data_IF_699509313736
#
_entry.id   IF_699509313736
#
_cell.length_a   1.000
_cell.length_b   1.000
_cell.length_c   1.000
_cell.angle_alpha   90.00
_cell.angle_beta   90.00
_cell.angle_gamma   90.00
#
_symmetry.space_group_name_H-M   'P 1'
#
loop_
_entity.id
_entity.type
_entity.pdbx_description
1 polymer ?
#
# COMPACT_ATOMS: atom_id res chain seq x y z
N UNK A 1 -23.95 -64.31 -15.69
CA UNK A 1 -22.34 -63.93 -15.01
C UNK A 1 -23.18 -62.14 -15.20
N UNK A 2 -23.52 -61.74 -13.86
CA UNK A 2 -23.69 -60.24 -13.89
C UNK A 2 -22.60 -59.77 -13.58
N UNK A 3 -21.38 -58.75 -14.38
CA UNK A 3 -20.53 -57.98 -13.72
C UNK A 3 -20.98 -56.88 -13.20
N UNK A 4 -20.49 -56.85 -11.88
CA UNK A 4 -20.89 -55.76 -11.21
C UNK A 4 -19.43 -54.44 -11.82
N UNK A 5 -19.70 -53.35 -12.24
CA UNK A 5 -18.98 -52.10 -12.42
C UNK A 5 -18.84 -51.56 -10.42
N UNK A 6 -17.81 -51.46 -9.75
CA UNK A 6 -17.37 -50.74 -8.55
C UNK A 6 -17.41 -49.23 -9.06
N UNK A 7 -18.34 -48.59 -8.08
CA UNK A 7 -18.62 -47.02 -8.19
C UNK A 7 -17.60 -46.74 -7.36
N UNK A 8 -16.76 -45.90 -8.51
CA UNK A 8 -16.01 -45.14 -7.87
C UNK A 8 -16.34 -43.62 -7.03
N UNK A 9 -16.57 -43.62 -5.67
CA UNK A 9 -17.01 -42.43 -4.91
C UNK A 9 -15.54 -41.60 -4.92
N UNK A 10 -15.82 -40.76 -5.48
CA UNK A 10 -14.47 -39.46 -5.75
C UNK A 10 -15.34 -38.39 -4.59
N UNK A 11 -14.39 -38.97 -3.88
CA UNK A 11 -14.59 -37.53 -2.20
C UNK A 11 -13.73 -36.56 -2.78
N UNK A 12 -14.18 -35.61 -3.09
CA UNK A 12 -14.02 -33.90 -2.72
C UNK A 12 -13.52 -33.69 -1.52
N UNK A 13 -12.13 -33.85 -1.53
CA UNK A 13 -11.68 -33.63 -0.49
C UNK A 13 -12.21 -31.75 -0.72
N UNK A 14 -12.83 -31.33 -0.07
CA UNK A 14 -12.89 -29.71 0.41
C UNK A 14 -11.60 -29.43 0.73
N UNK A 15 -10.81 -28.28 0.30
CA UNK A 15 -9.93 -27.58 0.80
C UNK A 15 -10.05 -26.61 1.79
N UNK A 16 -10.00 -27.08 3.33
CA UNK A 16 -10.29 -25.92 3.98
C UNK A 16 -9.08 -25.19 4.56
N UNK A 17 -9.09 -24.29 4.09
CA UNK A 17 -8.30 -23.07 3.82
C UNK A 17 -7.78 -22.94 5.03
N UNK A 18 -6.11 -23.31 5.69
CA UNK A 18 -5.60 -23.18 7.09
C UNK A 18 -5.29 -21.89 6.93
N UNK A 19 -5.66 -21.77 8.55
CA UNK A 19 -5.26 -21.05 9.63
C UNK A 19 -4.24 -19.67 9.06
N UNK A 20 -4.30 -18.39 9.11
CA UNK A 20 -3.33 -17.69 9.18
C UNK A 20 -2.10 -17.89 10.13
N UNK A 21 -0.61 -17.76 9.15
CA UNK A 21 0.55 -18.29 9.83
C UNK A 21 0.12 -17.24 11.01
N UNK A 22 1.21 -17.66 12.48
CA UNK A 22 1.92 -17.37 13.19
C UNK A 22 2.59 -15.76 12.74
N UNK A 23 2.14 -14.46 13.23
CA UNK A 23 2.79 -13.60 12.87
C UNK A 23 4.55 -13.73 13.86
N UNK A 24 5.25 -13.25 12.90
CA UNK A 24 6.67 -12.87 12.46
C UNK A 24 7.10 -11.53 12.77
N UNK A 25 8.13 -11.07 13.68
CA UNK A 25 8.73 -9.66 13.35
C UNK A 25 9.81 -9.25 12.32
N UNK A 26 9.43 -8.54 11.27
CA UNK A 26 9.44 -8.31 10.02
C UNK A 26 11.44 -6.92 10.88
N UNK A 27 10.78 -6.10 11.40
CA UNK A 27 11.31 -5.39 11.71
C UNK A 27 11.08 -4.66 13.08
N UNK A 28 12.25 -4.60 14.15
CA UNK A 28 12.20 -4.32 15.60
C UNK A 28 13.27 -2.52 15.49
N UNK A 29 12.33 -1.95 16.47
CA UNK A 29 13.13 -0.89 16.50
C UNK A 29 14.09 -0.87 17.68
N UNK A 30 15.12 -0.55 17.52
CA UNK A 30 16.74 -0.94 18.31
C UNK A 30 17.66 -2.11 17.74
N UNK A 31 16.83 -2.50 17.03
CA UNK A 31 17.42 -3.41 16.02
C UNK A 31 18.47 -3.50 15.61
N UNK A 32 18.91 -2.34 14.72
CA UNK A 32 19.76 -1.12 14.28
C UNK A 32 19.95 -0.14 15.38
N UNK A 33 21.21 0.13 15.80
CA UNK A 33 21.48 1.10 16.75
C UNK A 33 20.82 2.48 16.78
N UNK A 34 20.53 3.07 15.63
CA UNK A 34 19.95 4.33 15.31
C UNK A 34 18.37 5.03 14.83
N UNK A 35 17.70 3.89 15.29
CA UNK A 35 15.95 3.80 14.94
C UNK A 35 15.47 3.22 16.02
N UNK A 36 14.82 3.86 17.14
CA UNK A 36 14.11 3.79 18.15
C UNK A 36 12.49 3.40 18.07
N UNK A 37 12.51 3.83 17.09
CA UNK A 37 10.63 3.72 16.20
C UNK A 37 11.15 2.84 15.14
N UNK A 38 9.84 2.24 14.33
CA UNK A 38 9.41 1.70 13.08
C UNK A 38 8.61 1.93 12.94
N UNK A 39 8.33 2.56 11.67
CA UNK A 39 6.66 2.79 10.99
C UNK A 39 6.43 2.53 9.95
N UNK A 40 5.54 2.19 8.98
CA UNK A 40 4.60 2.92 7.74
C UNK A 40 5.51 1.27 6.69
N UNK A 41 4.94 0.44 6.96
CA UNK A 41 4.93 -0.67 5.98
C UNK A 41 4.42 -0.60 4.48
N UNK A 42 5.78 -0.88 3.72
CA UNK A 42 5.32 -1.14 2.38
C UNK A 42 5.72 -2.81 1.94
N UNK A 43 5.35 -3.59 1.43
CA UNK A 43 5.59 -4.61 0.73
C UNK A 43 5.31 -4.89 -0.43
N UNK A 44 5.88 -5.06 -1.23
CA UNK A 44 5.76 -5.71 -2.91
C UNK A 44 6.43 -7.19 -2.98
N UNK A 45 5.70 -7.72 -3.80
CA UNK A 45 6.22 -9.28 -4.38
C UNK A 45 6.22 -8.87 -5.63
N UNK A 46 6.92 -9.22 -6.06
CA UNK A 46 8.32 -9.18 -7.37
C UNK A 46 7.62 -10.22 -8.05
N UNK A 47 7.94 -9.81 -9.90
CA UNK A 47 7.57 -10.94 -10.23
C UNK A 47 8.37 -12.37 -10.42
N UNK A 48 9.21 -12.46 -9.90
CA UNK A 48 10.13 -13.42 -9.60
C UNK A 48 9.85 -14.51 -8.27
N UNK A 49 8.53 -13.47 -7.51
CA UNK A 49 8.49 -13.98 -6.23
C UNK A 49 9.29 -13.52 -4.85
N UNK A 50 10.24 -12.68 -4.66
CA UNK A 50 10.76 -12.07 -4.23
C UNK A 50 9.87 -11.08 -2.95
N UNK A 51 9.80 -11.21 -1.91
CA UNK A 51 9.22 -9.97 -1.15
C UNK A 51 10.09 -9.00 -0.78
N UNK A 52 9.72 -7.38 -1.22
CA UNK A 52 10.72 -6.56 -0.38
C UNK A 52 9.90 -6.16 0.34
N UNK A 53 9.86 -5.94 1.52
CA UNK A 53 9.89 -4.86 2.63
C UNK A 53 10.45 -3.63 2.96
N UNK A 54 9.91 -3.01 2.86
CA UNK A 54 10.21 -1.47 3.40
C UNK A 54 9.36 -1.06 4.44
N UNK A 55 9.86 -0.19 5.34
CA UNK A 55 9.90 0.69 6.35
C UNK A 55 10.39 2.10 6.89
N UNK A 56 9.85 2.86 7.23
CA UNK A 56 10.64 4.71 7.99
C UNK A 56 11.32 3.72 9.38
N UNK A 57 12.40 3.70 9.18
CA UNK A 57 13.51 3.47 10.62
C UNK A 57 13.37 5.18 11.04
N UNK A 58 13.23 5.50 12.37
CA UNK A 58 13.10 6.70 12.86
C UNK A 58 13.63 7.02 13.83
N UNK A 59 13.79 8.20 14.38
CA UNK A 59 15.09 8.82 15.11
C UNK A 59 14.37 9.11 16.61
N UNK A 60 12.84 9.09 16.54
CA UNK A 60 12.00 9.50 17.37
C UNK A 60 10.42 8.95 16.84
N UNK A 61 9.68 8.76 17.65
CA UNK A 61 8.48 8.39 17.81
C UNK A 61 7.18 9.53 16.69
N UNK A 62 7.68 10.89 16.33
CA UNK A 62 6.94 11.84 15.52
C UNK A 62 7.40 11.45 14.10
N UNK A 63 6.43 11.67 13.35
CA UNK A 63 6.47 11.58 12.06
C UNK A 63 7.48 12.68 10.78
N UNK A 64 8.18 13.45 11.32
CA UNK A 64 8.95 14.84 10.81
C UNK A 64 10.26 14.59 11.87
N UNK A 65 10.83 13.16 12.23
CA UNK A 65 12.03 13.02 12.71
C UNK A 65 13.12 12.86 12.12
N UNK A 66 14.07 12.57 12.14
CA UNK A 66 15.32 12.14 11.17
C UNK A 66 14.71 10.40 10.61
N UNK A 67 14.29 10.37 9.49
CA UNK A 67 13.91 8.96 9.16
C UNK A 67 14.54 8.55 8.10
N UNK A 68 14.98 7.13 8.01
CA UNK A 68 15.83 6.35 7.20
C UNK A 68 14.65 5.46 6.55
N UNK A 69 15.01 4.99 4.99
CA UNK A 69 14.24 3.89 4.57
C UNK A 69 15.21 2.74 5.05
N UNK A 70 14.52 2.05 5.58
CA UNK A 70 15.24 0.20 5.90
C UNK A 70 14.18 -0.63 5.20
N UNK A 71 14.98 -1.60 4.74
CA UNK A 71 14.72 -3.01 4.06
C UNK A 71 14.27 -4.00 4.69
N UNK A 72 14.18 -5.00 4.03
CA UNK A 72 14.30 -6.72 4.10
C UNK A 72 13.85 -7.15 3.19
N UNK A 73 14.31 -8.64 2.93
CA UNK A 73 13.82 -9.14 1.95
C UNK A 73 13.74 -10.75 2.15
N UNK A 74 12.82 -11.14 1.62
CA UNK A 74 12.28 -12.76 1.40
C UNK A 74 12.44 -13.24 0.38
N UNK A 75 12.76 -14.14 0.09
CA UNK A 75 12.96 -15.23 -0.87
C UNK A 75 12.23 -16.56 -1.11
N UNK A 76 11.75 -16.54 0.02
CA UNK A 76 10.87 -17.77 0.92
C UNK A 76 9.82 -17.45 1.37
N UNK A 77 8.87 -16.60 0.49
CA UNK A 77 7.24 -16.31 0.62
C UNK A 77 7.51 -15.97 2.31
N UNK A 78 8.10 -15.14 2.69
CA UNK A 78 7.75 -14.68 4.03
C UNK A 78 8.38 -15.13 5.06
N UNK A 79 9.09 -16.67 4.94
CA UNK A 79 9.31 -17.59 6.14
C UNK A 79 10.59 -17.37 6.96
N UNK A 80 11.57 -16.51 5.93
CA UNK A 80 12.63 -15.83 6.82
C UNK A 80 12.87 -14.46 5.69
N UNK A 81 13.61 -13.54 6.34
CA UNK A 81 14.20 -12.51 5.83
C UNK A 81 15.25 -12.00 6.50
N UNK A 82 15.55 -11.51 5.43
CA UNK A 82 17.25 -10.71 5.36
C UNK A 82 18.17 -10.27 6.56
N UNK A 83 18.88 -9.63 6.93
CA UNK A 83 19.43 -9.05 7.79
C UNK A 83 19.17 -7.88 7.69
N UNK A 84 18.64 -6.46 8.07
CA UNK A 84 17.94 -4.85 7.96
C UNK A 84 19.27 -3.97 7.42
N UNK A 85 18.77 -3.54 6.02
CA UNK A 85 19.53 -3.07 5.91
C UNK A 85 18.89 -1.30 5.01
N UNK A 86 19.73 0.14 5.27
CA UNK A 86 19.68 0.95 4.98
C UNK A 86 19.23 1.04 3.36
N UNK A 87 18.03 1.43 2.89
CA UNK A 87 17.45 1.36 1.13
C UNK A 87 18.17 3.18 1.07
N UNK A 88 17.79 3.97 1.97
CA UNK A 88 18.37 5.49 1.24
C UNK A 88 18.24 5.88 3.20
N UNK A 89 19.10 7.20 3.48
CA UNK A 89 19.62 7.81 4.42
C UNK A 89 19.84 9.25 3.12
N UNK A 90 18.92 10.43 4.45
CA UNK A 90 19.65 11.84 4.09
C UNK A 90 19.95 12.39 4.69
N UNK A 91 21.04 11.93 6.16
CA UNK A 91 21.04 12.36 7.18
C UNK A 91 20.22 12.66 7.90
N UNK A 92 19.92 14.42 8.39
CA UNK A 92 19.30 15.00 9.30
C UNK A 92 17.65 14.79 8.49
N UNK A 93 17.84 14.83 7.05
CA UNK A 93 16.21 15.12 7.08
C UNK A 93 15.42 14.02 6.98
N UNK A 94 13.58 14.13 6.58
CA UNK A 94 12.90 13.30 6.98
C UNK A 94 12.45 12.57 5.89
N UNK A 95 12.56 11.08 5.65
CA UNK A 95 12.11 10.39 4.69
C UNK A 95 10.88 10.09 4.94
N UNK A 96 9.57 10.35 4.17
CA UNK A 96 8.61 9.56 4.77
C UNK A 96 8.03 8.94 3.68
N UNK A 97 7.19 8.00 4.16
CA UNK A 97 5.49 7.36 3.37
C UNK A 97 6.32 6.78 1.80
N UNK A 98 6.81 5.81 2.32
CA UNK A 98 7.73 4.68 0.95
C UNK A 98 6.02 4.10 0.02
N UNK A 99 6.37 4.07 -1.00
CA UNK A 99 5.64 3.67 -1.86
C UNK A 99 6.64 2.89 -3.33
N UNK A 100 6.08 1.67 -3.26
CA UNK A 100 6.77 0.61 -4.28
C UNK A 100 5.74 -0.01 -5.01
N UNK A 101 6.53 0.16 -6.75
CA UNK A 101 6.22 -0.40 -7.62
C UNK A 101 7.13 -0.80 -8.62
N UNK A 102 6.98 -2.15 -9.20
CA UNK A 102 7.59 -2.85 -10.67
C UNK A 102 7.26 -2.56 -11.67
N UNK A 103 8.14 -2.19 -12.37
CA UNK A 103 8.24 -2.42 -13.97
C UNK A 103 8.13 -4.03 -14.22
N UNK A 104 7.39 -4.99 -14.67
CA UNK A 104 7.20 -6.47 -14.63
C UNK A 104 8.17 -6.83 -15.21
N UNK A 105 8.06 -5.87 -16.78
CA UNK A 105 8.85 -6.51 -18.37
C UNK A 105 10.61 -6.00 -18.05
N UNK A 106 10.75 -5.15 -17.27
CA UNK A 106 12.69 -4.82 -16.76
C UNK A 106 12.97 -5.48 -15.77
N UNK A 107 11.62 -5.34 -14.48
CA UNK A 107 12.36 -6.04 -13.45
C UNK A 107 12.66 -4.89 -12.23
N UNK A 108 12.86 -3.80 -12.71
CA UNK A 108 12.83 -2.62 -12.16
C UNK A 108 11.88 -2.20 -11.49
N UNK A 109 12.46 -1.75 -9.67
CA UNK A 109 11.58 -1.49 -9.06
C UNK A 109 11.64 -0.11 -8.74
N UNK A 110 10.78 0.88 -8.21
CA UNK A 110 10.77 1.98 -8.32
C UNK A 110 10.10 2.18 -6.63
N UNK A 111 10.69 2.93 -5.59
CA UNK A 111 10.67 3.37 -4.05
C UNK A 111 10.29 4.49 -4.26
N UNK A 112 9.10 5.17 -3.92
CA UNK A 112 8.52 6.49 -4.07
C UNK A 112 8.96 7.03 -2.60
N UNK A 113 8.78 8.03 -2.30
CA UNK A 113 9.30 8.52 -0.68
C UNK A 113 8.66 10.45 -1.06
N UNK A 114 8.47 10.57 0.06
CA UNK A 114 8.77 12.31 0.42
C UNK A 114 9.33 12.47 1.07
N UNK A 115 10.31 13.86 1.19
CA UNK A 115 11.45 14.80 1.83
C UNK A 115 11.00 15.78 2.99
N UNK A 116 11.24 15.59 4.15
CA UNK A 116 11.42 16.94 4.93
C UNK A 116 12.89 17.61 4.77
N UNK A 117 12.71 18.80 4.70
CA UNK A 117 14.26 19.07 5.45
C UNK A 117 14.26 19.24 7.04
N UNK A 118 15.68 18.99 7.80
CA UNK A 118 15.50 19.12 9.05
C UNK A 118 14.91 20.18 9.86
N UNK A 119 14.06 19.93 10.83
CA UNK A 119 13.62 20.54 11.73
C UNK A 119 12.37 21.21 11.12
N UNK A 120 11.82 20.83 9.70
CA UNK A 120 10.11 21.65 9.49
C UNK A 120 9.63 20.22 9.54
N UNK A 121 7.56 20.39 9.98
CA UNK A 121 6.88 20.03 10.26
C UNK A 121 5.87 20.19 9.03
N UNK A 122 4.91 19.44 9.05
CA UNK A 122 4.24 19.03 7.61
C UNK A 122 2.90 20.51 7.93
N UNK A 123 2.79 20.94 9.25
CA UNK A 123 1.47 22.05 9.39
C UNK A 123 2.43 23.23 10.10
N UNK A 124 3.59 23.40 9.49
CA UNK A 124 4.54 24.63 10.34
C UNK A 124 4.56 25.54 8.99
N UNK A 125 3.58 26.04 8.63
CA UNK A 125 3.25 26.81 7.32
C UNK A 125 4.35 26.74 6.29
N UNK A 126 4.53 25.92 5.95
CA UNK A 126 5.28 25.76 3.94
C UNK A 126 5.09 26.35 3.31
N UNK A 127 6.13 26.95 2.51
CA UNK A 127 6.05 27.31 1.33
C UNK A 127 5.04 26.47 0.23
N UNK A 128 3.94 26.37 -0.35
CA UNK A 128 3.53 25.83 -1.40
C UNK A 128 4.42 25.66 -2.49
N UNK A 129 3.71 24.71 -3.54
CA UNK A 129 4.38 24.42 -5.09
C UNK A 129 5.96 24.13 -5.23
N UNK A 130 6.10 23.30 -6.53
CA UNK A 130 7.39 22.79 -6.73
C UNK A 130 8.84 23.50 -5.72
N UNK A 131 8.92 24.79 -5.94
CA UNK A 131 10.06 25.81 -4.77
C UNK A 131 9.82 25.62 -3.65
N UNK A 132 8.47 25.19 -3.17
CA UNK A 132 8.45 24.94 -1.54
C UNK A 132 9.78 23.70 -1.31
N UNK A 133 9.89 23.87 0.22
CA UNK A 133 10.95 22.99 0.88
C UNK A 133 10.64 21.51 0.72
N UNK A 134 9.29 21.03 1.17
CA UNK A 134 9.02 19.26 0.70
C UNK A 134 9.33 18.73 -0.69
N UNK A 135 10.11 17.64 -0.61
CA UNK A 135 10.27 17.12 -1.91
C UNK A 135 10.03 15.84 -1.88
N UNK A 136 9.31 15.17 -3.65
CA UNK A 136 8.78 14.03 -4.15
C UNK A 136 10.02 13.53 -4.97
N UNK A 137 10.38 12.80 -4.39
CA UNK A 137 11.61 11.58 -5.15
C UNK A 137 11.54 9.97 -5.23
N UNK A 138 12.08 9.49 -5.67
CA UNK A 138 12.10 7.79 -5.63
C UNK A 138 13.83 7.47 -5.83
N UNK A 139 14.07 6.10 -5.60
CA UNK A 139 14.94 5.51 -5.35
C UNK A 139 14.83 4.26 -6.27
N UNK A 140 15.57 3.67 -7.49
CA UNK A 140 15.22 2.73 -7.88
C UNK A 140 16.28 1.72 -7.92
N UNK A 141 15.79 -0.49 -7.49
CA UNK A 141 16.60 -1.35 -7.67
C UNK A 141 16.40 -2.31 -9.00
N UNK A 142 17.28 -2.76 -9.65
CA UNK A 142 17.25 -3.71 -10.37
C UNK A 142 17.56 -5.69 -10.06
N UNK A 143 18.21 -5.29 -8.69
CA UNK A 143 18.38 -6.37 -8.30
C UNK A 143 17.60 -7.04 -6.98
N UNK A 144 16.04 -7.19 -7.09
CA UNK A 144 15.08 -7.33 -6.08
C UNK A 144 15.38 -6.65 -5.25
N UNK A 145 15.53 -5.44 -5.00
CA UNK A 145 15.56 -4.76 -3.65
C UNK A 145 17.12 -4.53 -2.42
N UNK A 146 17.85 -5.24 -2.99
CA UNK A 146 19.65 -5.44 -2.59
C UNK A 146 20.08 -4.52 -2.85
N UNK A 147 20.05 -3.30 -4.06
CA UNK A 147 20.94 -2.07 -4.06
C UNK A 147 20.27 -0.85 -4.27
N UNK A 148 20.14 -0.08 -4.11
CA UNK A 148 19.25 0.83 -4.24
C UNK A 148 20.27 2.19 -5.38
N UNK A 149 19.46 2.58 -6.09
CA UNK A 149 20.29 3.71 -7.00
C UNK A 149 20.30 5.46 -6.35
N UNK A 150 20.67 5.90 -6.47
CA UNK A 150 20.80 7.32 -5.95
C UNK A 150 19.48 8.00 -6.07
N UNK A 151 18.63 9.32 -5.48
CA UNK A 151 17.75 9.47 -5.46
C UNK A 151 17.10 10.22 -6.65
N UNK A 152 16.52 10.38 -7.27
CA UNK A 152 15.65 11.17 -8.43
C UNK A 152 14.54 11.71 -8.09
N UNK A 153 15.04 13.48 -8.07
CA UNK A 153 13.98 14.21 -7.57
C UNK A 153 13.20 14.42 -8.62
N UNK A 154 11.51 14.56 -8.46
CA UNK A 154 10.43 14.73 -9.50
C UNK A 154 9.53 15.64 -9.60
N UNK A 155 10.38 16.37 -7.93
CA UNK A 155 8.99 17.53 -7.37
C UNK A 155 8.29 18.37 -8.50
N UNK A 156 9.21 18.59 -9.56
CA UNK A 156 8.96 20.29 -10.33
C UNK A 156 8.08 19.20 -11.42
N UNK A 157 8.24 18.13 -11.75
CA UNK A 157 7.16 17.41 -12.49
C UNK A 157 5.71 16.94 -11.82
N UNK A 158 6.04 16.99 -10.49
CA UNK A 158 4.48 16.22 -9.93
C UNK A 158 3.98 17.14 -8.82
N UNK A 159 4.59 17.84 -8.34
CA UNK A 159 4.50 19.02 -6.98
C UNK A 159 3.36 19.64 -7.69
N UNK A 160 1.93 19.59 -7.25
CA UNK A 160 1.37 20.98 -7.37
C UNK A 160 1.08 22.17 -6.99
N UNK A 161 1.12 23.17 -7.81
CA UNK A 161 1.59 24.27 -7.43
C UNK A 161 0.91 25.07 -6.16
N UNK A 162 -0.15 24.72 -5.75
CA UNK A 162 -1.00 24.55 -4.37
C UNK A 162 -0.35 23.80 -2.75
N UNK A 163 0.58 22.68 -3.70
CA UNK A 163 0.91 21.90 -2.27
C UNK A 163 1.64 22.47 -1.68
N UNK A 164 1.80 22.15 -0.21
CA UNK A 164 2.27 22.60 1.02
C UNK A 164 3.42 21.15 0.98
N UNK A 165 2.54 20.24 0.79
CA UNK A 165 3.46 19.08 0.85
C UNK A 165 2.55 17.83 0.01
N UNK A 166 3.21 16.92 -0.15
CA UNK A 166 2.87 15.89 -1.37
C UNK A 166 3.46 14.77 -0.96
N UNK A 167 2.48 13.43 -0.86
CA UNK A 167 3.24 12.08 -0.28
C UNK A 167 2.49 11.09 -0.98
N UNK A 168 3.36 10.14 -1.18
CA UNK A 168 2.78 9.03 -2.05
C UNK A 168 2.11 8.21 -1.19
N UNK A 169 1.14 7.26 -1.16
CA UNK A 169 0.25 5.97 -0.38
C UNK A 169 -0.04 6.43 0.37
N UNK A 170 0.68 5.80 1.66
CA UNK A 170 2.07 4.92 1.39
C UNK A 170 1.51 3.45 1.23
N UNK A 171 2.40 3.03 1.25
CA UNK A 171 2.45 1.35 0.45
C UNK A 171 3.08 0.89 -0.35
N UNK A 172 1.92 0.23 -1.52
CA UNK A 172 2.58 0.16 -2.96
C UNK A 172 1.58 1.05 -4.14
N UNK A 173 2.44 1.01 -5.27
CA UNK A 173 1.54 1.76 -6.76
C UNK A 173 1.32 0.33 -7.50
N UNK A 174 0.62 -0.08 -8.60
CA UNK A 174 0.74 -0.65 -9.44
C UNK A 174 0.98 -0.39 -10.88
N UNK A 175 1.04 -2.15 -11.94
CA UNK A 175 0.97 -1.85 -13.05
C UNK A 175 0.16 -2.11 -13.77
N UNK A 176 -0.50 -1.69 -14.64
CA UNK A 176 -1.70 -1.87 -15.40
C UNK A 176 -1.40 -3.16 -16.18
N UNK A 177 -2.32 -3.99 -16.49
CA UNK A 177 -2.39 -5.64 -16.70
C UNK A 177 -3.50 -5.26 -17.86
N UNK A 178 -4.30 -4.45 -18.38
CA UNK A 178 -5.18 -4.80 -19.08
C UNK A 178 -5.77 -3.30 -19.62
N UNK A 179 -6.54 -3.06 -20.78
CA UNK A 179 -6.79 -1.74 -21.73
C UNK A 179 -6.03 -0.87 -22.14
N UNK A 180 -6.06 -0.28 -22.64
CA UNK A 180 -5.63 0.83 -23.85
C UNK A 180 -4.44 1.13 -22.55
N UNK A 181 -4.37 1.38 -21.84
CA UNK A 181 -3.13 1.65 -20.64
C UNK A 181 -1.49 0.71 -20.11
N UNK A 182 -2.53 -0.49 -21.03
CA UNK A 182 -1.60 -2.00 -20.26
C UNK A 182 -0.20 -1.16 -20.21
N UNK A 183 0.33 -1.44 -19.21
CA UNK A 183 1.84 -1.48 -19.09
C UNK A 183 2.02 -0.18 -18.36
N UNK A 184 1.18 0.73 -18.09
CA UNK A 184 1.28 1.80 -17.24
C UNK A 184 1.84 1.67 -15.75
N UNK A 185 2.33 2.30 -15.09
CA UNK A 185 3.19 2.03 -13.75
C UNK A 185 1.92 3.51 -13.23
N UNK A 186 1.76 3.07 -11.85
CA UNK A 186 0.74 4.34 -11.51
C UNK A 186 1.30 3.86 -10.09
N UNK A 187 1.61 6.04 -9.48
CA UNK A 187 1.68 6.15 -8.34
C UNK A 187 0.67 6.50 -7.55
N UNK A 188 -0.04 6.22 -6.21
CA UNK A 188 -1.26 7.31 -5.98
C UNK A 188 -0.26 8.02 -4.64
N UNK A 189 -0.98 8.91 -4.28
CA UNK A 189 -0.48 10.14 -4.03
C UNK A 189 -1.39 11.35 -3.50
N UNK A 190 -1.10 11.23 -2.36
CA UNK A 190 -2.43 12.61 -1.46
C UNK A 190 -1.68 14.29 -2.17
N UNK A 191 -2.02 15.09 -1.80
CA UNK A 191 -1.23 16.50 -1.27
C UNK A 191 -2.21 17.28 -0.49
N UNK A 192 -1.46 18.18 0.61
CA UNK A 192 -2.02 18.78 0.98
C UNK A 192 -1.49 20.28 0.70
N UNK A 193 -2.97 21.31 0.73
CA UNK A 193 -3.00 22.79 0.00
C UNK A 193 -2.67 23.80 1.54
N UNK A 194 -2.28 24.94 1.73
CA UNK A 194 -1.85 25.66 3.13
C UNK A 194 -2.78 25.97 3.57
N UNK A 195 -4.18 25.68 3.26
CA UNK A 195 -5.33 25.74 4.25
C UNK A 195 -5.55 24.20 4.79
N UNK A 196 -4.90 23.24 4.66
CA UNK A 196 -5.21 21.66 5.06
C UNK A 196 -6.18 20.97 4.79
N UNK A 197 -6.29 21.39 3.12
CA UNK A 197 -7.38 20.49 2.26
C UNK A 197 -6.61 19.76 1.69
N UNK A 198 -6.94 18.45 2.01
CA UNK A 198 -6.33 17.20 1.22
C UNK A 198 -6.86 16.87 0.02
N UNK A 199 -6.06 16.72 -1.34
CA UNK A 199 -6.59 16.35 -2.14
C UNK A 199 -5.64 14.93 -2.60
N UNK A 200 -6.55 13.78 -3.62
CA UNK A 200 -5.81 12.61 -4.31
C UNK A 200 -5.59 13.24 -5.27
N UNK A 201 -4.52 12.25 -6.18
CA UNK A 201 -3.77 12.12 -7.17
C UNK A 201 -2.96 10.97 -7.69
N UNK A 202 -2.54 10.55 -8.99
CA UNK A 202 -1.79 9.70 -9.36
C UNK A 202 -0.79 10.22 -10.04
N UNK A 203 0.54 9.68 -10.31
CA UNK A 203 1.56 9.97 -10.87
C UNK A 203 1.39 8.45 -11.59
N UNK A 204 1.69 8.83 -13.05
CA UNK A 204 1.59 7.74 -14.14
C UNK A 204 3.11 7.50 -14.80
N UNK A 205 3.32 6.48 -15.48
CA UNK A 205 4.38 6.78 -16.02
C UNK A 205 4.00 5.65 -17.78
N UNK A 206 4.25 5.98 -18.99
CA UNK A 206 4.31 4.89 -19.84
C UNK A 206 5.50 4.51 -20.64
N UNK A 207 6.57 5.12 -20.25
CA UNK A 207 7.94 4.68 -20.59
C UNK A 207 8.80 3.80 -19.41
N UNK A 208 8.14 2.89 -18.48
CA UNK A 208 8.88 1.75 -17.82
C UNK A 208 9.72 2.66 -16.76
N UNK A 209 8.95 3.73 -16.42
CA UNK A 209 9.09 5.05 -15.34
C UNK A 209 10.46 5.68 -15.77
N UNK A 210 10.87 5.92 -16.72
CA UNK A 210 11.99 7.14 -17.79
C UNK A 210 11.39 8.46 -17.02
N UNK A 211 9.94 8.89 -17.55
CA UNK A 211 9.27 9.78 -17.44
C UNK A 211 8.26 10.09 -16.58
N UNK A 212 7.93 10.54 -15.53
CA UNK A 212 6.76 10.50 -14.91
C UNK A 212 5.68 11.88 -15.12
N UNK A 213 4.44 11.65 -15.01
CA UNK A 213 3.45 12.72 -15.54
C UNK A 213 2.11 12.65 -14.12
N UNK A 214 1.80 13.99 -13.94
CA UNK A 214 0.71 14.13 -12.47
C UNK A 214 -0.80 13.65 -13.82
N UNK A 215 -1.52 13.02 -12.69
CA UNK A 215 -3.08 12.83 -13.39
C UNK A 215 -4.30 14.24 -12.70
N UNK A 216 -5.40 14.62 -12.96
CA UNK A 216 -6.08 14.95 -12.27
C UNK A 216 -6.23 15.08 -10.60
N UNK A 217 -6.68 16.20 -9.90
CA UNK A 217 -7.43 15.58 -8.69
C UNK A 217 -8.63 15.13 -8.83
N UNK A 218 -8.91 14.11 -7.67
CA UNK A 218 -9.50 13.45 -7.52
C UNK A 218 -11.11 14.15 -7.24
N UNK A 219 -12.05 14.66 -7.72
CA UNK A 219 -13.11 15.70 -7.50
C UNK A 219 -13.53 15.31 -5.88
N UNK A 220 -13.73 16.46 -5.38
CA UNK A 220 -14.27 15.79 -3.96
C UNK A 220 -14.70 17.42 -3.55
N UNK A 221 -15.64 17.46 -2.65
CA UNK A 221 -16.63 18.33 -1.68
C UNK A 221 -15.73 18.40 -0.29
N UNK A 222 -15.09 18.87 0.16
CA UNK A 222 -14.86 18.80 1.77
C UNK A 222 -14.30 17.05 2.25
N UNK A 223 -13.93 16.24 1.89
CA UNK A 223 -14.07 14.98 2.14
C UNK A 223 -12.36 14.91 2.75
N UNK A 224 -11.66 15.81 2.52
CA UNK A 224 -10.19 15.68 3.06
C UNK A 224 -9.57 14.33 2.89
N UNK A 225 -9.37 13.83 1.42
CA UNK A 225 -8.86 12.79 0.48
C UNK A 225 -7.42 13.10 1.03
N UNK A 226 -6.96 11.59 1.61
CA UNK A 226 -5.44 11.92 2.45
C UNK A 226 -4.49 10.71 2.23
N UNK A 227 -3.76 10.00 2.85
CA UNK A 227 -3.53 8.39 2.47
C UNK A 227 -3.82 7.33 1.62
N UNK A 228 -3.72 7.19 0.60
CA UNK A 228 -4.22 6.48 -0.33
C UNK A 228 -3.85 5.04 -1.40
N UNK A 229 -4.82 4.20 -1.49
CA UNK A 229 -4.21 3.06 -1.97
C UNK A 229 -5.00 2.90 -3.55
N UNK A 230 -4.38 1.95 -4.24
CA UNK A 230 -5.24 2.18 -5.88
C UNK A 230 -5.02 0.86 -6.06
N UNK A 231 -5.75 0.00 -7.00
CA UNK A 231 -6.13 -1.29 -7.85
C UNK A 231 -6.75 -1.21 -8.89
N UNK A 232 -5.93 -1.90 -9.98
CA UNK A 232 -7.25 -2.41 -10.91
C UNK A 232 -7.99 -3.02 -11.17
N UNK A 233 -9.05 -3.13 -11.79
CA UNK A 233 -10.20 -3.47 -11.75
C UNK A 233 -10.63 -4.48 -12.93
N UNK A 234 -11.46 -5.48 -13.02
CA UNK A 234 -11.61 -6.57 -14.23
C UNK A 234 -11.34 -5.68 -15.61
N UNK A 235 -12.16 -4.69 -15.98
CA UNK A 235 -12.11 -3.76 -17.16
C UNK A 235 -11.11 -3.10 -17.05
N UNK A 236 -9.90 -3.21 -16.44
CA UNK A 236 -8.57 -2.35 -16.77
C UNK A 236 -8.74 -0.90 -16.04
N UNK A 237 -9.98 -0.39 -15.79
CA UNK A 237 -9.97 1.02 -14.26
C UNK A 237 -9.04 0.75 -13.58
N UNK A 238 -9.17 2.06 -12.55
CA UNK A 238 -8.45 1.79 -11.73
C UNK A 238 -9.63 2.15 -10.31
N UNK A 239 -9.26 1.26 -9.04
CA UNK A 239 -10.01 2.06 -8.33
C UNK A 239 -9.45 2.44 -7.15
N UNK A 240 -9.61 3.59 -7.14
CA UNK A 240 -9.09 4.97 -5.36
C UNK A 240 -9.97 4.31 -4.36
N UNK A 241 -9.17 4.01 -3.18
CA UNK A 241 -9.41 4.27 -1.78
C UNK A 241 -8.70 4.98 -0.83
N UNK A 242 -9.27 6.12 -0.19
CA UNK A 242 -8.38 6.77 0.50
C UNK A 242 -8.89 7.17 1.81
N UNK A 243 -8.40 7.18 2.62
CA UNK A 243 -7.97 7.36 4.27
C UNK A 243 -8.91 8.99 4.06
N UNK A 244 -9.84 9.67 5.24
CA UNK A 244 -10.00 11.29 5.65
C UNK A 244 -9.57 11.35 6.13
N UNK A 245 -9.31 12.32 6.25
CA UNK A 245 -7.93 13.32 7.41
C UNK A 245 -9.58 13.79 7.98
N UNK A 246 -9.41 13.82 9.30
CA UNK A 246 -10.29 14.11 10.50
C UNK A 246 -11.86 13.76 10.21
N UNK A 247 -12.22 12.69 9.93
CA UNK A 247 -13.50 12.05 9.58
C UNK A 247 -14.13 11.47 10.11
N UNK A 248 -15.37 10.68 9.92
CA UNK A 248 -16.09 10.00 10.56
C UNK A 248 -16.71 9.39 9.19
N UNK A 249 -16.86 8.40 9.67
CA UNK A 249 -17.71 7.26 8.46
C UNK A 249 -17.20 6.37 8.00
N UNK A 250 -17.22 5.99 6.61
CA UNK A 250 -16.50 5.31 6.05
C UNK A 250 -15.57 5.59 5.11
N UNK A 251 -14.87 5.05 4.08
CA UNK A 251 -13.61 5.09 3.22
C UNK A 251 -13.95 5.80 2.56
N UNK A 252 -13.04 6.86 1.78
CA UNK A 252 -13.38 8.03 0.21
C UNK A 252 -12.85 6.83 -1.12
N UNK A 253 -14.03 6.68 -1.38
CA UNK A 253 -14.00 6.20 -2.92
C UNK A 253 -13.56 6.52 -4.49
N UNK A 254 -13.10 6.69 -5.38
CA UNK A 254 -12.94 7.08 -6.79
C UNK A 254 -12.77 6.20 -8.05
N UNK A 255 -13.29 6.10 -9.38
CA UNK A 255 -12.56 5.19 -9.78
C UNK A 255 -12.24 6.15 -10.95
N UNK A 256 -10.72 5.44 -12.18
CA UNK A 256 -10.55 6.54 -13.37
C UNK A 256 -10.56 5.38 -14.34
N UNK A 257 -11.15 5.79 -15.97
CA UNK A 257 -11.40 5.09 -16.50
C UNK A 257 -10.41 5.14 -17.64
N UNK A 258 -9.58 5.94 -17.70
CA UNK A 258 -8.72 6.58 -18.10
C UNK A 258 -7.05 6.22 -17.67
N UNK A 259 -6.84 5.55 -16.81
CA UNK A 259 -5.53 5.18 -16.45
C UNK A 259 -4.87 5.84 -15.20
N UNK A 260 -5.90 6.54 -14.64
CA UNK A 260 -5.33 7.63 -13.81
C UNK A 260 -5.30 9.33 -14.19
N UNK A 261 -5.84 9.66 -15.24
CA UNK A 261 -5.83 11.29 -16.21
C UNK A 261 -6.96 11.62 -15.25
N UNK A 262 -8.18 11.25 -15.46
CA UNK A 262 -9.68 11.77 -14.99
C UNK A 262 -10.07 10.90 -13.74
N UNK A 263 -10.88 11.51 -13.27
CA UNK A 263 -11.58 10.50 -11.78
C UNK A 263 -12.91 10.48 -11.48
N UNK A 264 -13.96 9.57 -11.22
CA UNK A 264 -15.18 9.97 -10.77
C UNK A 264 -15.09 11.13 -9.82
N UNK A 265 -16.41 11.75 -9.46
CA UNK A 265 -16.12 12.12 -8.40
C UNK A 265 -16.08 11.57 -7.10
N UNK A 266 -14.88 11.67 -5.80
CA UNK A 266 -14.71 11.02 -4.28
C UNK A 266 -16.62 10.38 -4.21
N UNK A 267 -17.06 9.42 -3.56
CA UNK A 267 -18.02 8.88 -2.51
C UNK A 267 -17.25 8.14 -1.80
N UNK A 268 -18.38 8.79 -0.62
CA UNK A 268 -18.17 7.28 0.57
C UNK A 268 -18.89 6.41 0.39
N UNK A 269 -17.81 5.20 0.74
CA UNK A 269 -18.08 3.63 0.95
C UNK A 269 -18.01 4.13 2.25
N UNK A 270 -19.78 3.38 2.99
CA UNK A 270 -20.43 3.23 4.41
C UNK A 270 -19.78 1.88 4.80
N UNK A 271 -19.80 1.05 3.86
CA UNK A 271 -19.50 -0.69 4.04
C UNK A 271 -17.69 -0.86 4.72
N UNK A 272 -17.35 0.42 4.61
CA UNK A 272 -15.70 0.25 5.00
C UNK A 272 -15.29 1.25 5.62
N UNK A 273 -15.50 0.89 7.44
CA UNK A 273 -15.55 1.95 8.60
C UNK A 273 -13.76 2.37 8.44
N UNK A 274 -14.10 3.80 8.75
CA UNK A 274 -12.74 4.86 8.71
C UNK A 274 -12.14 5.09 9.85
N UNK A 275 -11.04 4.65 10.99
CA UNK A 275 -11.13 5.14 11.79
C UNK A 275 -9.76 6.04 11.85
N UNK A 276 -9.55 6.97 10.63
CA UNK A 276 -8.74 8.03 10.28
C UNK A 276 -7.18 7.25 10.32
N UNK A 277 -7.00 6.28 9.56
CA UNK A 277 -6.02 5.27 9.44
C UNK A 277 -5.77 4.56 7.66
N UNK A 278 -4.73 4.83 7.27
CA UNK A 278 -3.85 3.92 6.13
C UNK A 278 -4.71 2.67 6.08
N UNK A 279 -4.88 2.38 4.45
CA UNK A 279 -5.11 0.62 4.47
C UNK A 279 -4.68 0.27 3.62
N UNK A 280 -4.50 -0.82 3.29
CA UNK A 280 -4.20 -1.43 1.98
C UNK A 280 -4.79 -2.34 1.24
N UNK A 281 -4.57 -2.11 -0.26
CA UNK A 281 -5.25 -2.63 -1.27
C UNK A 281 -4.44 -3.29 -2.57
N UNK A 282 -4.99 -4.13 -3.00
CA UNK A 282 -4.80 -4.86 -4.37
C UNK A 282 -5.88 -5.66 -4.90
N UNK A 283 -5.34 -5.64 -6.33
CA UNK A 283 -6.07 -6.70 -7.15
C UNK A 283 -5.33 -7.71 -7.87
N UNK A 284 -5.60 -9.22 -7.93
CA UNK A 284 -5.56 -9.82 -9.16
C UNK A 284 -6.45 -10.71 -9.36
N UNK A 285 -5.68 -11.81 -10.60
CA UNK A 285 -6.76 -12.45 -11.29
C UNK A 285 -6.00 -13.82 -10.95
N UNK A 286 -7.98 -14.78 -10.41
CA UNK A 286 -7.04 -15.99 -9.74
C UNK A 286 -8.46 -16.36 -10.90
N UNK A 287 -7.70 -17.80 -12.06
CA UNK A 287 -8.77 -18.48 -12.63
C UNK A 287 -9.30 -17.52 -13.60
N UNK A 288 -11.34 -17.57 -13.48
CA UNK A 288 -12.55 -16.55 -14.23
C UNK A 288 -12.38 -15.47 -13.37
N UNK A 289 -11.65 -15.41 -11.93
CA UNK A 289 -12.19 -14.42 -10.75
C UNK A 289 -11.09 -13.04 -10.88
N UNK A 290 -11.55 -12.32 -10.97
CA UNK A 290 -10.79 -10.77 -10.53
C UNK A 290 -10.90 -10.71 -8.97
N UNK A 291 -10.23 -10.63 -8.52
CA UNK A 291 -10.60 -10.16 -7.05
C UNK A 291 -9.50 -8.71 -6.44
N UNK A 292 -10.44 -8.09 -5.84
CA UNK A 292 -9.72 -7.06 -4.50
C UNK A 292 -9.93 -7.11 -3.72
N UNK A 293 -8.78 -7.17 -2.89
CA UNK A 293 -8.49 -7.29 -1.53
C UNK A 293 -8.29 -5.87 -0.58
N UNK A 294 -8.82 -5.60 0.09
CA UNK A 294 -9.19 -4.38 1.37
C UNK A 294 -8.73 -4.92 2.56
N UNK A 295 -7.32 -4.11 3.19
CA UNK A 295 -6.98 -4.46 4.79
C UNK A 295 -7.05 -3.24 5.65
N UNK A 296 -7.95 -2.98 6.55
CA UNK A 296 -7.79 -1.87 7.57
C UNK A 296 -7.96 -2.42 8.68
N UNK A 297 -8.02 -0.96 9.79
CA UNK A 297 -8.15 -1.88 11.13
C UNK A 297 -9.93 -1.39 11.03
N UNK A 298 -10.53 -1.98 11.70
CA UNK A 298 -12.15 -2.25 11.38
C UNK A 298 -12.12 -0.90 12.35
N UNK A 299 -12.02 -0.83 14.23
CA UNK A 299 -12.14 -0.05 15.03
C UNK A 299 -13.22 -0.76 15.88
N UNK A 300 -13.15 -0.22 17.52
CA UNK A 300 -14.46 -0.74 18.06
C UNK A 300 -14.54 0.23 18.98
N UNK A 301 -15.46 0.58 18.76
CA UNK A 301 -16.84 0.34 17.82
C UNK A 301 -16.23 0.56 16.58
N UNK A 302 -16.79 0.14 15.15
CA UNK A 302 -16.68 0.26 14.18
C UNK A 302 -16.25 1.52 13.87
N UNK A 303 -14.67 1.95 12.89
CA UNK A 303 -14.66 3.43 12.95
C UNK A 303 -13.60 4.29 14.06
N UNK A 304 -13.39 3.06 14.95
CA UNK A 304 -12.73 3.98 16.19
C UNK A 304 -12.05 3.13 16.77
N UNK A 305 -10.50 4.31 16.61
CA UNK A 305 -9.47 3.38 17.06
C UNK A 305 -8.96 2.22 16.29
N UNK A 306 -6.95 2.09 16.03
CA UNK A 306 -6.56 1.46 15.12
C UNK A 306 -6.61 0.08 16.01
N UNK A 307 -7.58 -0.68 15.87
CA UNK A 307 -7.51 -1.93 16.39
C UNK A 307 -8.69 -2.91 14.75
N UNK A 308 -8.38 -4.24 15.61
CA UNK A 308 -9.06 -5.54 14.65
C UNK A 308 -8.88 -4.41 13.20
N UNK A 309 -7.68 -5.68 12.84
CA UNK A 309 -7.28 -5.66 10.87
C UNK A 309 -8.29 -6.74 10.35
N UNK A 310 -9.28 -5.90 9.65
CA UNK A 310 -9.94 -6.62 8.88
C UNK A 310 -9.85 -6.86 7.66
N UNK A 311 -9.46 -8.07 6.89
CA UNK A 311 -9.55 -8.65 5.64
C UNK A 311 -10.85 -8.43 4.59
N UNK A 312 -10.86 -7.78 3.49
CA UNK A 312 -12.39 -8.07 2.41
C UNK A 312 -11.74 -8.38 1.33
N UNK A 313 -13.11 -9.10 0.84
CA UNK A 313 -12.74 -9.07 -0.67
C UNK A 313 -14.21 -8.68 -1.65
N UNK A 314 -13.51 -8.29 -2.77
CA UNK A 314 -14.59 -7.70 -3.48
C UNK A 314 -14.57 -8.66 -5.05
N UNK A 315 -15.46 -9.01 -5.70
CA UNK A 315 -14.96 -9.56 -6.79
C UNK A 315 -16.09 -8.46 -7.69
N UNK A 316 -16.10 -7.36 -8.05
CA UNK A 316 -16.95 -6.22 -8.43
C UNK A 316 -16.09 -4.92 -8.49
N UNK A 317 -14.85 -5.06 -8.50
CA UNK A 317 -14.25 -3.83 -8.38
C UNK A 317 -13.99 -3.28 -7.39
N UNK A 318 -14.61 -3.02 -6.30
CA UNK A 318 -14.80 -2.30 -4.92
C UNK A 318 -15.89 -1.95 -4.57
N UNK A 319 -16.87 -2.64 -5.76
CA UNK A 319 -17.92 -1.58 -5.40
C UNK A 319 -18.56 -2.35 -4.57
N UNK A 320 -18.67 -3.81 -3.66
CA UNK A 320 -18.95 -4.62 -2.86
C UNK A 320 -18.10 -5.40 -1.99
N UNK A 321 -18.44 -5.90 -0.99
CA UNK A 321 -17.32 -6.07 -0.39
C UNK A 321 -17.93 -7.67 0.46
N UNK A 322 -17.46 -8.57 -0.26
CA UNK A 322 -18.66 -10.44 -0.76
C UNK A 322 -18.34 -11.16 0.74
N UNK A 323 -17.01 -10.48 1.27
CA UNK A 323 -16.03 -11.52 2.59
C UNK A 323 -15.10 -10.62 3.52
N UNK A 324 -15.72 -11.04 4.41
CA UNK A 324 -15.09 -9.98 5.66
C UNK A 324 -14.66 -11.00 6.75
N UNK A 325 -13.80 -11.14 7.22
CA UNK A 325 -12.67 -11.66 8.21
C UNK A 325 -12.11 -10.96 8.71
N UNK A 326 -12.25 -11.06 10.22
CA UNK A 326 -10.81 -9.99 11.54
C UNK A 326 -9.67 -11.47 11.17
N UNK A 327 -8.76 -10.75 10.66
CA UNK A 327 -7.29 -11.31 10.27
C UNK A 327 -6.56 -11.35 11.59
N UNK A 328 -6.20 -9.99 12.26
CA UNK A 328 -5.79 -9.93 13.53
C UNK A 328 -6.40 -9.05 14.56
N UNK A 329 -6.58 -9.95 15.61
CA UNK A 329 -7.93 -9.43 16.60
C UNK A 329 -7.06 -8.38 17.58
N UNK A 330 -7.37 -7.29 18.44
CA UNK A 330 -6.60 -6.05 18.76
C UNK A 330 -5.76 -5.24 17.94
N UNK A 331 -4.53 -4.77 18.51
CA UNK A 331 -3.97 -3.67 18.22
C UNK A 331 -3.27 -3.78 16.87
N UNK A 332 -3.70 -3.14 15.42
CA UNK A 332 -3.72 -3.14 14.26
C UNK A 332 -3.68 -1.64 13.67
N UNK A 333 -2.78 -0.95 13.27
CA UNK A 333 -2.39 0.30 12.52
C UNK A 333 -2.28 0.17 11.00
N UNK A 334 -1.32 0.74 10.49
CA UNK A 334 -0.99 0.60 9.17
C UNK A 334 -0.53 -1.02 8.29
N UNK A 335 -0.71 -1.21 7.13
CA UNK A 335 -0.37 -2.47 6.72
C UNK A 335 -0.47 -1.98 5.06
N UNK A 336 0.66 -3.55 4.77
CA UNK A 336 0.86 -3.44 2.85
C UNK A 336 0.74 -4.89 3.05
N UNK A 337 -0.01 -5.18 2.06
CA UNK A 337 -0.31 -6.95 1.70
C UNK A 337 -0.18 -6.92 0.30
N UNK A 338 0.49 -8.31 -0.14
CA UNK A 338 0.89 -7.94 -1.27
C UNK A 338 0.42 -10.09 -1.73
N UNK A 339 -0.20 -10.17 -3.33
CA UNK A 339 -0.05 -11.80 -3.66
C UNK A 339 1.48 -12.68 -3.81
N UNK A 340 1.49 -13.48 -3.18
CA UNK A 340 2.69 -14.02 -2.66
C UNK A 340 3.03 -15.20 -4.48
N UNK A 341 3.96 -15.72 -4.75
CA UNK A 341 3.99 -16.71 -5.70
C UNK A 341 3.51 -17.97 -5.06
N UNK A 342 3.34 -18.42 -4.04
CA UNK A 342 2.65 -19.87 -3.40
C UNK A 342 1.13 -19.42 -3.82
N UNK A 343 1.03 -17.99 -4.16
CA UNK A 343 -0.62 -18.22 -3.90
C UNK A 343 -1.52 -17.49 -2.63
N UNK A 344 -1.17 -17.42 -1.39
CA UNK A 344 -1.35 -17.15 -0.51
C UNK A 344 -1.04 -15.06 -0.51
N UNK A 345 -1.91 -14.88 0.72
CA UNK A 345 -1.54 -13.53 0.56
C UNK A 345 -0.36 -13.06 1.87
N UNK A 346 0.75 -12.14 1.77
CA UNK A 346 1.69 -11.80 2.37
C UNK A 346 1.11 -10.74 3.32
N UNK A 347 0.67 -10.61 4.68
CA UNK A 347 0.49 -9.44 5.32
C UNK A 347 1.78 -8.20 5.97
N UNK A 348 1.93 -7.20 5.92
CA UNK A 348 3.06 -6.40 6.93
C UNK A 348 2.41 -5.66 7.11
N UNK A 349 2.47 -5.34 8.53
CA UNK A 349 1.63 -4.46 9.00
C UNK A 349 2.29 -4.10 10.53
N UNK A 350 1.59 -3.09 11.43
CA UNK A 350 1.95 -2.55 12.66
C UNK A 350 1.02 -2.78 14.06
N UNK A 351 1.58 -3.65 15.13
CA UNK A 351 0.39 -3.60 15.71
C UNK A 351 0.20 -2.52 16.82
N UNK A 352 0.64 -1.42 16.42
CA UNK A 352 0.41 -0.34 16.96
C UNK A 352 1.00 0.17 18.24
N UNK A 353 1.99 -0.10 18.36
CA UNK A 353 3.56 0.17 18.82
C UNK A 353 4.67 0.99 18.54
N UNK A 354 4.44 1.60 17.23
CA UNK A 354 5.38 2.18 16.78
C UNK A 354 7.24 1.34 17.19
N UNK A 355 7.16 -0.08 17.35
CA UNK A 355 8.77 -0.42 17.69
C UNK A 355 8.53 -1.91 16.94
N UNK A 356 7.48 -2.36 16.67
CA UNK A 356 7.39 -3.35 15.60
C UNK A 356 6.70 -3.48 13.94
N UNK A 357 7.47 -4.31 13.05
CA UNK A 357 6.42 -4.63 12.17
C UNK A 357 6.34 -5.63 11.86
N UNK A 358 5.27 -6.36 12.06
CA UNK A 358 4.71 -8.07 11.79
C UNK A 358 4.25 -8.70 10.62
N UNK A 359 4.94 -9.77 10.14
CA UNK A 359 4.45 -10.07 9.36
C UNK A 359 3.68 -11.73 9.07
N UNK A 360 2.39 -11.86 8.73
CA UNK A 360 1.83 -13.16 8.40
C UNK A 360 1.25 -13.39 6.94
N UNK A 361 1.21 -14.96 6.76
CA UNK A 361 0.54 -14.88 5.76
C UNK A 361 -0.75 -15.91 5.61
N UNK A 362 -1.42 -15.74 4.91
CA UNK A 362 -3.68 -16.01 4.89
C UNK A 362 -3.56 -16.93 3.08
N UNK A 363 -4.23 -18.27 3.49
CA UNK A 363 -5.26 -18.35 2.15
C UNK A 363 -6.25 -17.80 1.40
N UNK A 364 -7.05 -17.55 0.28
CA UNK A 364 -7.98 -16.91 -0.10
C UNK A 364 -9.58 -17.69 0.62
N UNK A 365 -9.09 -18.91 0.57
CA UNK A 365 -9.93 -20.28 1.13
C UNK A 365 -10.53 -19.58 2.62
N UNK A 366 -9.74 -19.34 2.92
CA UNK A 366 -9.75 -18.87 4.97
C UNK A 366 -10.63 -17.46 4.94
N UNK A 367 -10.69 -16.67 4.10
CA UNK A 367 -11.55 -15.48 3.91
C UNK A 367 -12.57 -15.57 3.35
N UNK A 368 -12.78 -16.64 2.57
CA UNK A 368 -14.30 -17.20 1.79
C UNK A 368 -14.82 -18.06 2.93
N UNK A 369 -14.42 -18.50 3.63
CA UNK A 369 -15.25 -19.27 5.08
C UNK A 369 -16.07 -18.34 5.81
N UNK A 370 -15.18 -17.25 6.41
CA UNK A 370 -16.03 -16.63 7.41
C UNK A 370 -17.20 -15.66 6.31
N UNK A 371 -18.21 -16.75 6.42
CA UNK A 371 -20.19 -16.12 6.31
C UNK A 371 -20.45 -16.31 7.84
#
# INVERSE_FOLDING_TARGET
MKSLLPLLTLTLAACVGAEPSAPAIVFKAKETSTHPSIRIPALLATAKGTLIAVAEGRDAATDQASNDLVVRISTNNGRSWSKSAIALELGKDCINNPCLVQDIKSGKVFLFYQVFPAGLKEFGGLTPGPSGPTKIAYITSTDEGRTWSKPVDVTAALKPEIATTTASGPGIGIQLTKGEKKGRLIIPFNSQGPKGNFVNWVAYSDDAGKTWKRGADVPQEKMQLNEVQISETAEGHIYLNSRQWRGTGGRKVSWSKDGGETWSPALEDKNLPEPVCQASLISFTEGARHITLFLNPEGNPPGKGRVNGVLRMSLDGGKTWKHSRSLVPGNFAYSSIARMKDGKIGVLYEPNNSKDILFLSVDLAWLEKGQ
#
